data_IF_179968077107
#
_entry.id   IF_179968077107
#
_cell.length_a   1.000
_cell.length_b   1.000
_cell.length_c   1.000
_cell.angle_alpha   90.00
_cell.angle_beta   90.00
_cell.angle_gamma   90.00
#
_symmetry.space_group_name_H-M   'P 1'
#
loop_
_entity.id
_entity.type
_entity.pdbx_description
1 polymer ?
#
# COMPACT_ATOMS: atom_id res chain seq x y z
N UNK A 1 16.73 -6.23 0.52
CA UNK A 1 17.27 -5.79 -0.44
C UNK A 1 16.22 -4.48 -0.76
N UNK A 2 16.52 -3.54 -0.94
CA UNK A 2 15.71 -2.48 -1.68
C UNK A 2 14.83 -2.58 -2.99
N UNK A 3 13.57 -2.50 -3.46
CA UNK A 3 13.11 -3.08 -4.20
C UNK A 3 13.37 -2.10 -5.95
N UNK A 4 14.32 -0.95 -5.96
CA UNK A 4 14.87 -0.39 -6.91
C UNK A 4 16.64 -1.36 -7.63
N UNK A 5 17.05 -1.67 -6.34
CA UNK A 5 17.86 -2.57 -6.63
C UNK A 5 17.62 -4.45 -6.74
N UNK A 6 16.62 -4.38 -6.54
CA UNK A 6 16.23 -5.82 -6.76
C UNK A 6 15.40 -6.31 -8.36
N UNK A 7 14.95 -5.12 -8.81
CA UNK A 7 13.93 -4.70 -9.91
C UNK A 7 14.89 -4.93 -11.04
N UNK A 8 15.95 -4.16 -10.66
CA UNK A 8 17.28 -4.47 -11.94
C UNK A 8 17.51 -5.85 -12.16
N UNK A 9 17.21 -7.06 -11.57
CA UNK A 9 17.64 -8.02 -11.94
C UNK A 9 16.24 -9.09 -12.51
N UNK A 10 14.96 -8.05 -12.34
CA UNK A 10 14.02 -8.80 -13.46
C UNK A 10 14.03 -8.74 -14.72
N UNK A 11 13.66 -9.51 -15.85
CA UNK A 11 13.74 -9.14 -17.07
C UNK A 11 12.81 -8.44 -17.26
N UNK A 12 12.91 -7.77 -18.38
CA UNK A 12 11.48 -6.85 -19.17
C UNK A 12 10.32 -7.48 -19.72
N UNK A 13 9.15 -7.11 -19.21
CA UNK A 13 7.92 -7.35 -19.59
C UNK A 13 7.92 -8.90 -18.88
N UNK A 14 7.92 -9.35 -17.77
CA UNK A 14 8.05 -10.56 -17.33
C UNK A 14 7.12 -10.74 -16.10
N UNK A 15 7.04 -9.48 -15.54
CA UNK A 15 5.57 -9.32 -14.44
C UNK A 15 4.61 -9.45 -15.02
N UNK A 16 3.24 -10.15 -14.37
CA UNK A 16 2.32 -10.34 -14.68
C UNK A 16 1.68 -9.00 -14.24
N UNK A 17 1.55 -9.56 -13.06
CA UNK A 17 0.68 -8.45 -11.95
C UNK A 17 1.46 -7.34 -10.80
N UNK A 18 0.99 -5.94 -10.64
CA UNK A 18 1.93 -5.40 -9.36
C UNK A 18 0.70 -5.42 -8.22
N UNK A 19 1.41 -6.25 -6.98
CA UNK A 19 0.19 -5.76 -5.90
C UNK A 19 1.18 -5.82 -4.91
N UNK A 20 0.68 -4.29 -4.49
CA UNK A 20 2.09 -3.67 -3.26
C UNK A 20 1.58 -2.55 -1.95
N UNK A 21 1.57 -2.46 -1.11
CA UNK A 21 1.41 -1.78 -0.08
C UNK A 21 2.66 -0.83 -0.12
N UNK A 22 2.70 0.28 -0.79
CA UNK A 22 3.99 1.85 -0.99
C UNK A 22 3.87 1.84 0.39
N UNK A 23 5.02 2.37 1.08
CA UNK A 23 5.13 3.59 1.76
C UNK A 23 4.45 5.24 2.07
N UNK A 24 3.88 5.09 2.38
CA UNK A 24 2.63 6.20 2.51
C UNK A 24 3.56 7.75 2.39
N UNK A 25 5.00 7.51 3.14
CA UNK A 25 5.46 9.44 2.71
C UNK A 25 5.20 10.32 4.39
N UNK A 26 4.64 9.24 4.99
CA UNK A 26 3.89 10.07 6.56
C UNK A 26 4.67 10.47 7.53
N UNK A 27 5.77 9.64 7.79
CA UNK A 27 7.01 9.64 8.48
C UNK A 27 6.22 8.67 9.91
N UNK A 28 5.76 7.63 9.26
CA UNK A 28 5.16 6.76 10.43
C UNK A 28 6.18 5.87 11.08
N UNK A 29 7.08 5.76 10.35
CA UNK A 29 8.61 5.23 11.64
C UNK A 29 9.51 5.04 10.63
N UNK A 30 11.08 4.90 10.58
CA UNK A 30 12.21 4.54 9.91
C UNK A 30 12.01 4.50 8.38
N UNK A 31 11.33 3.66 8.32
CA UNK A 31 11.08 2.70 7.08
C UNK A 31 9.40 3.27 5.98
N UNK A 32 9.09 4.60 6.20
CA UNK A 32 8.33 5.26 6.02
C UNK A 32 8.71 6.47 5.40
N UNK A 33 9.84 7.02 6.03
CA UNK A 33 10.64 8.21 6.17
C UNK A 33 11.56 8.62 4.63
N UNK A 34 10.80 9.10 3.94
CA UNK A 34 11.71 9.75 2.61
C UNK A 34 11.83 11.00 2.31
N UNK A 35 12.23 11.46 3.14
CA UNK A 35 12.76 12.69 3.54
C UNK A 35 12.87 12.97 4.74
N UNK A 36 14.39 13.74 4.89
CA UNK A 36 14.48 14.75 6.54
C UNK A 36 14.02 16.02 6.21
N UNK A 37 12.52 15.79 6.94
CA UNK A 37 12.25 17.05 7.32
C UNK A 37 12.27 17.05 8.99
N UNK A 38 13.49 18.17 9.26
CA UNK A 38 13.52 18.10 10.95
C UNK A 38 12.84 19.72 11.18
N UNK A 39 11.83 20.05 10.82
CA UNK A 39 10.65 21.18 10.80
C UNK A 39 9.06 20.18 11.21
N UNK A 40 9.50 18.99 10.84
CA UNK A 40 8.15 18.38 11.26
C UNK A 40 7.57 18.87 12.62
N UNK A 41 6.71 19.08 13.00
CA UNK A 41 5.46 19.31 14.58
C UNK A 41 6.58 17.79 15.52
N UNK A 42 7.48 17.75 16.16
CA UNK A 42 7.01 16.91 17.19
C UNK A 42 6.00 16.61 18.06
N UNK A 43 5.65 15.33 18.40
CA UNK A 43 4.54 14.96 19.05
C UNK A 43 4.68 15.03 20.29
N UNK A 44 3.16 16.08 20.67
CA UNK A 44 3.06 16.64 22.27
C UNK A 44 3.25 15.75 23.22
N UNK A 45 3.92 16.56 24.70
CA UNK A 45 4.11 15.04 25.32
C UNK A 45 3.02 14.45 26.24
N UNK A 46 1.62 14.77 25.80
CA UNK A 46 0.53 13.95 26.50
C UNK A 46 0.20 12.38 26.40
N UNK A 47 -0.03 11.68 27.66
CA UNK A 47 -0.24 10.59 27.60
C UNK A 47 -0.47 9.64 26.37
N UNK A 48 -1.23 10.13 25.98
CA UNK A 48 -1.66 9.43 25.06
C UNK A 48 -0.71 9.32 23.57
N UNK A 49 0.22 10.41 23.47
CA UNK A 49 1.16 10.44 22.69
C UNK A 49 2.02 9.56 22.62
N UNK A 50 2.37 9.21 24.07
CA UNK A 50 3.58 7.68 24.42
C UNK A 50 3.18 6.83 24.02
N UNK A 51 2.06 6.10 23.40
CA UNK A 51 1.53 4.78 23.24
C UNK A 51 1.29 5.00 22.17
N UNK A 52 1.59 6.03 20.94
CA UNK A 52 2.03 6.16 19.34
C UNK A 52 3.02 5.67 19.12
N UNK A 53 2.90 4.51 18.22
CA UNK A 53 4.10 4.38 16.86
C UNK A 53 4.47 5.62 16.21
N UNK A 54 3.50 6.68 16.13
CA UNK A 54 4.00 8.07 15.48
C UNK A 54 5.43 8.47 16.30
N UNK A 55 6.50 9.02 15.86
CA UNK A 55 7.09 9.77 16.15
C UNK A 55 7.57 10.69 16.01
N UNK A 56 6.91 10.99 14.73
CA UNK A 56 7.40 12.22 14.30
C UNK A 56 5.41 12.85 13.46
N UNK A 57 5.30 14.26 13.81
CA UNK A 57 3.88 14.50 12.84
C UNK A 57 4.55 15.38 11.77
N UNK A 58 3.63 15.31 10.21
CA UNK A 58 3.89 15.80 9.50
C UNK A 58 3.22 17.06 9.49
N UNK A 59 2.82 18.09 10.24
CA UNK A 59 2.33 18.95 10.46
C UNK A 59 3.26 19.87 10.84
N UNK A 60 3.45 21.27 10.61
CA UNK A 60 4.89 22.17 11.21
C UNK A 60 4.20 23.01 12.22
N UNK A 61 4.80 23.00 13.52
CA UNK A 61 3.98 23.52 14.47
C UNK A 61 3.46 25.02 14.38
N UNK A 62 4.29 25.57 13.47
CA UNK A 62 4.02 27.42 12.79
C UNK A 62 3.67 27.87 11.88
N UNK A 63 2.89 26.74 10.80
CA UNK A 63 2.65 26.89 9.53
C UNK A 63 3.60 26.03 8.83
N UNK A 64 3.16 26.13 7.65
CA UNK A 64 4.09 25.10 6.35
C UNK A 64 5.56 26.06 5.90
N UNK A 65 6.65 25.71 6.38
CA UNK A 65 7.64 25.80 5.88
C UNK A 65 7.78 25.66 4.40
N UNK A 66 9.72 26.14 4.00
CA UNK A 66 10.09 25.78 2.88
C UNK A 66 10.22 23.95 2.69
N UNK A 67 10.92 23.35 4.01
CA UNK A 67 10.92 22.14 3.70
C UNK A 67 9.69 21.20 3.56
N UNK A 68 8.53 22.09 4.33
CA UNK A 68 7.54 20.99 4.36
C UNK A 68 6.17 21.43 3.17
N UNK A 69 6.57 22.62 1.97
CA UNK A 69 6.21 22.23 1.01
C UNK A 69 7.00 21.65 -0.47
N UNK A 70 8.23 20.99 0.10
CA UNK A 70 8.91 19.93 -0.57
C UNK A 70 8.61 18.63 -0.60
N UNK A 71 7.93 18.07 0.55
CA UNK A 71 7.93 16.95 1.03
C UNK A 71 7.07 16.11 0.14
N UNK A 72 6.36 16.93 -1.06
CA UNK A 72 5.28 16.31 -1.68
C UNK A 72 5.91 15.99 -3.15
N UNK A 73 7.14 17.16 -3.17
CA UNK A 73 7.66 16.42 -4.60
C UNK A 73 8.74 15.56 -4.66
N UNK A 74 9.37 16.10 -3.01
CA UNK A 74 10.18 14.68 -2.58
C UNK A 74 9.64 13.44 -2.82
N UNK A 75 8.92 13.48 -2.19
CA UNK A 75 8.01 11.76 -2.62
C UNK A 75 7.64 11.51 -3.96
N UNK A 76 6.69 12.27 -4.93
CA UNK A 76 6.66 12.12 -5.92
C UNK A 76 8.13 12.02 -6.90
N UNK A 77 9.00 12.87 -6.52
CA UNK A 77 10.10 12.28 -6.93
C UNK A 77 10.66 10.50 -6.74
N UNK A 78 10.79 10.20 -5.87
CA UNK A 78 11.15 9.12 -5.30
C UNK A 78 9.82 8.15 -6.16
N UNK A 79 8.61 8.67 -6.03
CA UNK A 79 7.58 7.04 -6.53
C UNK A 79 8.37 7.14 -7.95
N UNK A 80 8.47 8.04 -8.91
CA UNK A 80 8.89 8.21 -10.31
C UNK A 80 9.89 7.01 -10.46
N UNK A 81 10.82 6.64 -9.34
CA UNK A 81 11.69 6.11 -9.77
C UNK A 81 11.57 4.62 -10.18
N UNK A 82 10.65 4.02 -8.89
CA UNK A 82 10.36 2.39 -9.14
C UNK A 82 9.11 2.40 -10.10
N UNK A 83 8.68 3.51 -10.90
CA UNK A 83 7.57 3.76 -11.32
C UNK A 83 8.32 3.27 -12.74
N UNK A 84 9.24 3.88 -13.01
CA UNK A 84 10.13 3.89 -14.54
C UNK A 84 10.41 1.87 -14.18
N UNK A 85 10.98 1.40 -13.21
CA UNK A 85 11.44 0.32 -13.04
C UNK A 85 9.98 -0.64 -13.44
N UNK A 86 8.79 -0.53 -12.31
CA UNK A 86 7.52 -1.16 -12.71
C UNK A 86 7.35 -1.46 -14.51
N UNK A 87 7.46 -0.10 -15.00
CA UNK A 87 7.24 -0.25 -16.47
C UNK A 87 7.82 -0.95 -17.52
N UNK A 88 9.34 -0.91 -17.53
CA UNK A 88 10.09 -1.79 -17.96
C UNK A 88 9.95 -3.67 -17.64
N UNK A 89 9.63 -3.53 -16.22
CA UNK A 89 9.12 -5.23 -15.67
C UNK A 89 7.88 -5.94 -16.29
N UNK A 90 7.07 -5.01 -16.22
CA UNK A 90 5.73 -5.24 -16.01
C UNK A 90 4.96 -5.66 -17.70
N UNK A 91 4.28 -6.81 -18.12
CA UNK A 91 3.84 -6.97 -19.11
C UNK A 91 2.74 -6.09 -20.16
N UNK A 92 2.24 -6.07 -20.99
CA UNK A 92 1.15 -5.07 -21.72
C UNK A 92 0.11 -5.30 -21.09
N UNK A 93 -1.01 -4.30 -20.72
CA UNK A 93 -2.47 -4.62 -19.99
C UNK A 93 -2.00 -5.42 -18.36
N UNK A 94 -0.71 -5.10 -17.99
CA UNK A 94 -0.70 -5.72 -16.49
C UNK A 94 -1.39 -4.73 -15.76
N UNK A 95 -2.05 -5.05 -15.08
CA UNK A 95 -2.79 -4.04 -13.71
C UNK A 95 -1.56 -3.65 -12.58
N UNK A 96 -1.67 -2.98 -12.56
CA UNK A 96 -0.72 -2.24 -10.67
C UNK A 96 -1.36 -1.82 -10.31
N UNK A 97 -1.81 -2.22 -8.73
CA UNK A 97 -3.09 -2.46 -7.79
C UNK A 97 -1.64 -1.72 -6.43
N UNK A 98 -1.83 -0.34 -6.39
CA UNK A 98 -1.37 -0.22 -5.06
C UNK A 98 -2.07 0.46 -4.15
N UNK A 99 -1.92 0.23 -3.04
CA UNK A 99 -2.60 0.92 -1.49
C UNK A 99 -1.57 2.26 -1.83
N UNK A 100 -2.40 3.49 -1.33
CA UNK A 100 -2.03 4.44 -1.22
C UNK A 100 -2.82 5.14 -0.12
N UNK A 101 -1.71 6.33 0.30
CA UNK A 101 -2.03 7.40 1.24
C UNK A 101 -2.89 8.56 0.75
N UNK A 102 -4.33 8.79 1.42
CA UNK A 102 -5.32 9.71 0.94
C UNK A 102 -4.54 11.15 0.89
N UNK A 103 -3.64 11.30 1.37
CA UNK A 103 -2.43 12.58 1.06
C UNK A 103 -2.06 12.37 -0.02
N UNK A 104 -1.32 11.16 0.01
CA UNK A 104 -0.59 11.34 -1.21
C UNK A 104 -0.77 10.73 -2.85
N UNK A 105 -2.11 9.90 -2.43
CA UNK A 105 -2.80 9.62 -3.45
C UNK A 105 -2.37 9.92 -5.35
N UNK A 106 -2.94 11.61 -5.18
CA UNK A 106 -2.24 12.14 -6.34
C UNK A 106 -1.13 12.21 -6.92
N UNK A 107 -0.05 12.35 -6.27
CA UNK A 107 1.30 11.86 -6.60
C UNK A 107 1.72 10.83 -7.06
N UNK A 108 1.40 9.98 -6.87
CA UNK A 108 1.58 8.48 -7.12
C UNK A 108 0.61 8.04 -8.18
N UNK A 109 -0.58 8.89 -8.55
CA UNK A 109 -0.83 8.64 -9.51
C UNK A 109 -0.60 9.69 -10.78
N UNK A 110 -0.11 10.85 -10.80
CA UNK A 110 1.00 11.65 -11.54
C UNK A 110 2.48 10.78 -12.12
N UNK A 111 2.96 10.26 -10.73
CA UNK A 111 4.06 9.29 -11.24
C UNK A 111 3.86 8.23 -12.13
N UNK A 112 2.80 7.66 -12.15
CA UNK A 112 2.25 6.36 -12.70
C UNK A 112 2.10 7.22 -14.50
N UNK A 113 1.56 7.78 -14.36
CA UNK A 113 1.22 8.55 -15.86
C UNK A 113 1.94 8.90 -16.40
N UNK A 114 3.45 9.97 -15.51
CA UNK A 114 4.15 10.84 -16.23
C UNK A 114 5.24 9.39 -16.77
N UNK A 115 5.02 8.36 -16.28
CA UNK A 115 6.30 6.92 -16.59
C UNK A 115 5.20 6.26 -17.37
N UNK A 116 4.39 6.55 -18.08
CA UNK A 116 3.30 6.32 -19.40
C UNK A 116 2.41 5.29 -18.65
N UNK A 117 2.26 4.96 -17.75
CA UNK A 117 1.18 3.94 -17.14
C UNK A 117 -0.44 4.58 -17.36
N UNK A 118 -1.43 3.64 -17.37
CA UNK A 118 -2.92 4.63 -17.62
C UNK A 118 -3.61 4.28 -16.29
N UNK A 119 -4.00 5.64 -15.63
CA UNK A 119 -4.90 4.93 -14.28
C UNK A 119 -6.04 4.68 -15.05
N UNK A 120 -6.86 3.74 -14.37
CA UNK A 120 -8.00 3.31 -14.42
C UNK A 120 -9.13 3.52 -13.30
N UNK A 121 -8.97 3.53 -12.50
CA UNK A 121 -9.68 3.76 -11.15
C UNK A 121 -9.35 3.55 -10.10
N UNK A 122 -9.82 4.02 -9.18
CA UNK A 122 -9.29 4.33 -7.92
C UNK A 122 -9.94 3.47 -6.66
N UNK A 123 -9.71 1.95 -6.23
CA UNK A 123 -10.33 1.39 -5.70
C UNK A 123 -10.54 1.37 -4.26
N UNK A 124 -11.52 0.99 -3.46
CA UNK A 124 -11.89 1.29 -2.02
C UNK A 124 -11.61 -0.23 -1.45
N UNK A 125 -10.40 -0.32 -0.65
CA UNK A 125 -10.74 -1.09 0.53
C UNK A 125 -11.45 -0.03 2.01
N UNK A 126 -12.52 -0.75 1.99
CA UNK A 126 -13.51 0.06 2.91
C UNK A 126 -13.76 -0.71 4.37
N UNK A 127 -13.31 -0.17 5.72
CA UNK A 127 -13.64 -0.92 6.96
C UNK A 127 -14.39 -0.84 7.73
N UNK A 128 -14.36 -2.04 8.21
CA UNK A 128 -15.55 -2.41 9.31
C UNK A 128 -15.25 -1.11 10.50
N UNK A 129 -14.43 -0.64 10.73
CA UNK A 129 -13.86 0.40 12.13
C UNK A 129 -12.57 1.34 11.55
N UNK A 130 -12.42 1.76 12.59
CA UNK A 130 -11.57 2.39 12.26
C UNK A 130 -11.14 3.82 14.12
N UNK A 131 -9.91 3.79 14.16
CA UNK A 131 -9.99 4.55 15.10
C UNK A 131 -9.19 6.28 15.01
N UNK A 132 -10.47 6.93 15.34
CA UNK A 132 -10.82 8.24 15.29
C UNK A 132 -9.70 9.14 16.07
N UNK A 133 -8.85 10.20 15.54
CA UNK A 133 -7.71 10.39 16.07
C UNK A 133 -8.07 11.95 16.22
N UNK A 134 -9.42 12.36 16.38
CA UNK A 134 -9.51 13.74 16.24
C UNK A 134 -10.07 13.97 17.61
N UNK A 135 -9.59 15.17 17.87
CA UNK A 135 -10.02 15.77 19.23
C UNK A 135 -10.40 16.78 20.30
N UNK A 136 -11.22 16.27 20.39
CA UNK A 136 -12.55 17.58 21.04
C UNK A 136 -11.30 18.86 21.52
N UNK A 137 -12.43 19.96 20.98
CA UNK A 137 -11.87 21.30 20.95
C UNK A 137 -11.84 21.87 22.81
N UNK A 138 -12.93 21.07 22.96
CA UNK A 138 -12.99 21.48 24.27
C UNK A 138 -11.66 21.47 25.26
N UNK A 139 -11.10 20.34 25.06
CA UNK A 139 -10.09 19.88 26.18
C UNK A 139 -8.62 20.77 25.55
N UNK A 140 -9.00 21.97 25.00
CA UNK A 140 -8.03 23.06 24.51
C UNK A 140 -8.66 24.42 25.15
N UNK A 141 -9.80 24.60 24.67
CA UNK A 141 -10.43 25.81 25.48
C UNK A 141 -10.50 25.51 27.01
N UNK A 142 -10.94 25.23 27.37
CA UNK A 142 -10.49 24.68 28.97
C UNK A 142 -9.28 25.12 29.50
N UNK A 143 -8.59 24.47 28.71
CA UNK A 143 -6.83 25.11 29.45
C UNK A 143 -6.95 26.58 28.79
N UNK A 144 -7.48 26.92 27.97
CA UNK A 144 -7.26 28.83 27.38
C UNK A 144 -8.53 29.77 28.33
N UNK A 145 -9.56 28.77 29.48
CA UNK A 145 -10.12 29.56 30.01
C UNK A 145 -11.21 30.03 29.31
N UNK A 146 -11.59 29.45 28.44
CA UNK A 146 -12.73 29.47 27.40
C UNK A 146 -13.71 28.75 27.12
N UNK A 147 -14.95 28.89 27.90
CA UNK A 147 -16.27 27.90 28.01
C UNK A 147 -17.45 28.50 27.06
N UNK A 148 -17.47 27.54 26.07
CA UNK A 148 -18.55 28.13 25.10
C UNK A 148 -19.49 26.73 24.44
N UNK A 149 -20.57 26.67 24.79
CA UNK A 149 -21.40 25.48 24.37
C UNK A 149 -21.14 24.94 23.07
N UNK A 150 -21.40 25.81 22.55
CA UNK A 150 -21.06 25.88 21.03
C UNK A 150 -20.26 24.75 20.48
N UNK A 151 -18.99 24.69 20.99
CA UNK A 151 -17.96 23.68 20.73
C UNK A 151 -18.07 22.84 21.57
N UNK A 152 -19.14 21.92 22.49
CA UNK A 152 -19.19 20.75 22.92
C UNK A 152 -19.10 19.66 22.08
N UNK A 153 -19.33 19.81 21.08
CA UNK A 153 -19.29 18.48 20.06
C UNK A 153 -18.33 18.69 18.75
N UNK A 154 -17.42 20.03 18.65
CA UNK A 154 -16.48 20.12 17.46
C UNK A 154 -15.43 19.07 18.00
N UNK A 155 -14.90 19.01 17.09
CA UNK A 155 -13.47 18.06 16.70
C UNK A 155 -12.53 18.82 15.81
N UNK A 156 -11.17 18.77 16.24
CA UNK A 156 -10.42 19.17 15.44
C UNK A 156 -9.51 18.09 14.93
N UNK A 157 -9.17 18.02 13.77
CA UNK A 157 -8.22 17.05 13.26
C UNK A 157 -8.49 15.77 12.18
N UNK A 158 -8.74 15.02 11.71
CA UNK A 158 -9.23 14.00 10.15
C UNK A 158 -10.45 13.83 10.92
N UNK A 159 -11.13 13.15 9.83
CA UNK A 159 -12.65 12.33 9.78
C UNK A 159 -12.11 10.99 9.89
N UNK A 160 -12.84 10.12 10.70
CA UNK A 160 -12.85 8.52 10.44
C UNK A 160 -11.97 8.01 9.47
N UNK A 161 -10.78 7.69 9.19
CA UNK A 161 -10.46 7.03 8.26
C UNK A 161 -11.05 5.41 8.19
N UNK A 162 -12.40 5.55 7.35
CA UNK A 162 -12.81 4.24 7.54
C UNK A 162 -12.34 3.27 5.76
N UNK A 163 -11.75 4.31 4.96
CA UNK A 163 -11.40 3.21 3.98
C UNK A 163 -9.54 3.47 3.87
N UNK A 164 -9.02 3.36 2.92
CA UNK A 164 -7.97 2.83 2.17
C UNK A 164 -8.11 2.98 0.79
N UNK A 165 -7.87 3.64 0.05
CA UNK A 165 -7.39 3.72 -1.83
C UNK A 165 -6.48 2.77 -1.78
N UNK A 166 -7.10 2.25 -3.13
CA UNK A 166 -6.13 1.44 -3.86
C UNK A 166 -6.13 2.05 -5.40
N UNK A 167 -4.71 2.13 -5.90
CA UNK A 167 -5.07 2.52 -7.13
C UNK A 167 -4.73 1.56 -8.15
N UNK A 168 -5.68 1.53 -9.17
CA UNK A 168 -5.49 0.59 -10.23
C UNK A 168 -5.31 1.35 -11.54
N UNK A 169 -3.83 1.51 -12.39
CA UNK A 169 -3.59 1.36 -13.11
C UNK A 169 -2.54 0.27 -13.85
N UNK A 170 -2.53 0.11 -15.18
CA UNK A 170 -2.67 -0.22 -15.97
C UNK A 170 -1.27 -0.12 -16.95
N UNK A 171 -0.05 -1.03 -17.57
CA UNK A 171 0.92 -0.93 -18.58
C UNK A 171 -0.47 -0.77 -20.00
N UNK A 172 -0.02 0.17 -20.74
CA UNK A 172 -0.47 0.50 -21.83
C UNK A 172 -0.06 -0.86 -23.12
N UNK A 173 -1.14 -0.89 -24.00
CA UNK A 173 -0.62 -2.01 -24.77
C UNK A 173 -0.80 -1.62 -26.30
N UNK A 174 -0.06 -2.44 -26.88
CA UNK A 174 -0.22 -2.10 -28.55
C UNK A 174 -0.64 -2.35 -29.33
N UNK A 175 -1.93 -3.75 -29.01
CA UNK A 175 -3.39 -4.55 -29.91
C UNK A 175 -4.70 -4.11 -29.21
N UNK A 176 -4.99 -5.10 -28.73
CA UNK A 176 -6.73 -4.62 -28.47
C UNK A 176 -6.61 -5.16 -26.74
N UNK A 177 -6.75 -5.14 -25.52
CA UNK A 177 -7.14 -5.34 -24.82
C UNK A 177 -7.83 -6.90 -24.61
N UNK A 178 -8.38 -7.39 -25.91
CA UNK A 178 -9.37 -8.83 -25.89
C UNK A 178 -7.62 -9.39 -25.97
N UNK A 179 -6.71 -8.69 -27.37
CA UNK A 179 -5.16 -9.67 -27.48
C UNK A 179 -4.71 -9.77 -26.60
N UNK A 180 -4.45 -8.83 -25.26
CA UNK A 180 -3.40 -8.87 -24.03
C UNK A 180 -4.16 -10.44 -23.20
N UNK A 181 -5.60 -10.45 -23.28
CA UNK A 181 -6.20 -11.65 -22.21
C UNK A 181 -5.57 -12.82 -22.92
N UNK A 182 -6.05 -12.79 -23.98
CA UNK A 182 -5.79 -14.47 -24.99
C UNK A 182 -4.12 -14.42 -25.09
N UNK A 183 -3.44 -13.93 -24.85
CA UNK A 183 -1.68 -13.91 -25.28
C UNK A 183 -1.35 -14.07 -23.78
N UNK A 184 -1.76 -13.04 -23.03
CA UNK A 184 -0.75 -13.26 -21.37
C UNK A 184 -1.69 -13.80 -19.83
N UNK A 185 -3.18 -13.52 -20.90
CA UNK A 185 -4.38 -13.73 -19.53
C UNK A 185 -4.69 -12.82 -18.71
N UNK A 186 -3.87 -11.51 -18.71
CA UNK A 186 -3.71 -9.86 -17.80
C UNK A 186 -4.91 -8.99 -19.26
N UNK A 187 -5.20 -8.08 -18.44
CA UNK A 187 -5.70 -6.78 -19.17
C UNK A 187 -7.33 -6.97 -18.65
N UNK A 188 -7.43 -8.05 -18.16
CA UNK A 188 -9.20 -8.39 -17.80
C UNK A 188 -9.20 -8.27 -16.09
N UNK A 189 -10.32 -8.21 -15.83
CA UNK A 189 -10.93 -9.33 -14.28
C UNK A 189 -12.10 -10.19 -14.37
N UNK A 190 -11.96 -10.81 -13.33
CA UNK A 190 -12.48 -12.07 -13.09
C UNK A 190 -14.03 -11.54 -12.05
N UNK A 191 -14.96 -11.75 -13.02
CA UNK A 191 -16.92 -11.74 -12.30
C UNK A 191 -17.30 -12.75 -12.09
N UNK A 192 -17.18 -13.55 -10.99
CA UNK A 192 -18.03 -14.36 -10.32
C UNK A 192 -19.81 -14.38 -11.07
N UNK A 193 -19.80 -15.92 -11.84
CA UNK A 193 -20.90 -15.87 -12.60
C UNK A 193 -21.95 -14.66 -13.20
N UNK A 194 -20.65 -14.20 -14.31
CA UNK A 194 -20.78 -13.06 -14.84
C UNK A 194 -20.94 -11.66 -14.71
N UNK A 195 -20.80 -11.33 -12.98
CA UNK A 195 -21.45 -10.30 -12.29
C UNK A 195 -20.01 -9.28 -12.71
N UNK A 196 -20.03 -8.36 -12.87
CA UNK A 196 -19.05 -7.44 -12.90
C UNK A 196 -18.48 -7.35 -11.56
N UNK A 197 -17.33 -7.28 -10.79
CA UNK A 197 -17.27 -6.63 -9.21
C UNK A 197 -17.47 -5.87 -8.92
N UNK A 198 -17.41 -5.50 -8.22
CA UNK A 198 -17.33 -3.69 -7.53
C UNK A 198 -16.29 -3.35 -7.07
N UNK A 199 -16.03 -1.77 -7.23
CA UNK A 199 -14.48 -1.55 -7.36
C UNK A 199 -14.43 -0.86 -5.58
N UNK A 200 -15.25 -1.36 -4.71
CA UNK A 200 -15.57 -1.08 -3.34
C UNK A 200 -15.41 -2.76 -2.85
N UNK A 201 -14.48 -2.49 -2.14
CA UNK A 201 -13.78 -3.88 -1.06
C UNK A 201 -14.26 -3.70 0.08
N UNK A 202 -15.39 -4.66 0.79
CA UNK A 202 -15.56 -4.85 1.75
C UNK A 202 -14.60 -5.66 2.50
N UNK A 203 -13.74 -4.96 3.75
CA UNK A 203 -13.22 -6.11 4.56
C UNK A 203 -12.66 -5.81 5.74
N UNK A 204 -13.02 -6.75 6.76
CA UNK A 204 -12.96 -5.81 8.42
C UNK A 204 -11.17 -5.75 8.12
N UNK A 205 -10.68 -5.12 9.25
CA UNK A 205 -9.01 -4.92 10.13
C UNK A 205 -9.42 -6.48 10.15
N UNK A 206 -8.09 -6.55 10.35
CA UNK A 206 -7.54 -7.73 11.42
C UNK A 206 -6.77 -7.11 12.33
N UNK A 207 -6.95 -7.45 13.54
CA UNK A 207 -6.81 -6.95 14.46
C UNK A 207 -5.53 -7.24 15.45
N UNK A 208 -6.12 -8.60 15.35
CA UNK A 208 -5.39 -9.74 16.16
C UNK A 208 -3.79 -10.67 15.78
N UNK A 209 -2.76 -10.59 16.76
CA UNK A 209 -1.85 -11.39 15.89
C UNK A 209 -1.24 -10.81 14.51
N UNK A 210 -1.01 -9.39 14.45
CA UNK A 210 -0.34 -8.98 13.89
C UNK A 210 1.19 -8.82 13.03
N UNK A 211 1.76 -9.81 11.96
CA UNK A 211 3.34 -9.52 12.18
C UNK A 211 3.58 -8.28 12.08
N UNK A 212 2.67 -6.92 11.22
CA UNK A 212 3.10 -5.72 10.88
C UNK A 212 2.29 -4.97 10.98
N UNK A 213 2.54 -3.53 11.85
CA UNK A 213 1.42 -2.47 12.51
C UNK A 213 0.63 -2.19 10.81
N UNK A 214 0.99 -2.23 9.86
CA UNK A 214 -0.08 -1.75 8.92
C UNK A 214 -0.35 -3.37 7.83
N UNK A 215 0.00 -4.00 8.49
CA UNK A 215 -0.59 -5.57 7.70
C UNK A 215 -1.64 -5.38 6.86
N UNK A 216 -2.32 -5.41 5.32
CA UNK A 216 -3.53 -5.50 5.18
C UNK A 216 -3.83 -7.04 5.27
N UNK A 217 -5.27 -6.99 5.64
CA UNK A 217 -6.15 -8.47 5.45
C UNK A 217 -5.97 -9.67 4.37
N UNK A 218 -5.11 -10.96 4.75
CA UNK A 218 -5.18 -11.90 3.57
C UNK A 218 -6.58 -11.92 2.87
N UNK A 219 -7.50 -11.81 3.10
CA UNK A 219 -8.50 -11.95 2.70
C UNK A 219 -8.32 -10.94 1.19
N UNK A 220 -8.42 -9.74 1.96
CA UNK A 220 -8.62 -8.48 0.86
C UNK A 220 -7.62 -9.04 -0.40
N UNK A 221 -5.84 -8.88 -0.03
CA UNK A 221 -5.06 -9.38 -1.05
C UNK A 221 -5.59 -10.39 -1.72
N UNK A 222 -6.44 -11.57 -1.27
CA UNK A 222 -6.50 -12.21 -2.08
C UNK A 222 -7.66 -12.64 -3.18
N UNK A 223 -8.45 -11.40 -2.55
CA UNK A 223 -9.65 -11.06 -3.27
C UNK A 223 -9.07 -10.11 -4.60
N UNK A 224 -8.03 -9.53 -4.47
CA UNK A 224 -7.57 -8.60 -5.02
C UNK A 224 -6.82 -8.97 -6.33
N UNK A 225 -6.17 -10.50 -6.32
CA UNK A 225 -5.70 -11.61 -6.59
C UNK A 225 -6.44 -11.84 -7.37
N UNK A 226 -7.55 -12.95 -7.16
CA UNK A 226 -8.55 -13.57 -7.95
C UNK A 226 -9.08 -12.86 -8.46
N UNK A 227 -9.64 -11.49 -8.48
CA UNK A 227 -10.30 -10.22 -9.28
C UNK A 227 -9.18 -10.24 -10.36
N UNK A 228 -7.54 -10.10 -10.21
CA UNK A 228 -6.88 -9.40 -11.69
C UNK A 228 -5.86 -10.37 -12.32
N UNK A 229 -6.39 -11.67 -11.47
CA UNK A 229 -5.65 -12.90 -12.01
C UNK A 229 -6.12 -14.38 -12.73
N UNK A 230 -6.16 -14.44 -13.34
CA UNK A 230 -6.86 -15.77 -13.88
C UNK A 230 -6.34 -17.11 -13.85
N UNK A 231 -4.95 -16.79 -14.03
CA UNK A 231 -3.81 -17.94 -14.43
C UNK A 231 -3.06 -18.03 -13.65
N UNK A 232 -3.02 -19.15 -13.04
CA UNK A 232 -2.28 -20.26 -11.48
C UNK A 232 -0.17 -19.25 -11.90
N UNK A 233 0.47 -19.30 -13.39
CA UNK A 233 1.36 -19.37 -13.33
C UNK A 233 1.62 -17.65 -13.37
N UNK A 234 0.90 -16.89 -13.31
CA UNK A 234 0.94 -15.48 -12.88
C UNK A 234 2.11 -15.05 -11.80
N UNK A 235 2.88 -14.00 -12.48
CA UNK A 235 3.84 -13.80 -11.02
C UNK A 235 4.01 -12.20 -10.64
N UNK A 236 3.33 -12.47 -9.61
CA UNK A 236 2.98 -10.79 -8.76
C UNK A 236 3.99 -10.40 -7.96
N UNK A 237 4.08 -9.42 -8.43
CA UNK A 237 5.67 -8.58 -7.62
C UNK A 237 4.90 -7.71 -6.78
N UNK A 238 5.32 -7.81 -5.29
CA UNK A 238 5.22 -6.55 -4.10
C UNK A 238 6.54 -6.38 -3.88
N UNK A 239 6.73 -5.13 -4.47
CA UNK A 239 7.79 -4.09 -4.14
C UNK A 239 8.14 -3.99 -2.52
N UNK A 240 6.93 -4.06 -1.54
CA UNK A 240 7.09 -3.52 -0.51
C UNK A 240 6.73 -4.72 0.19
N UNK A 241 7.25 -5.87 0.45
CA UNK A 241 6.42 -7.01 1.06
C UNK A 241 6.24 -7.56 2.70
N UNK A 242 7.10 -6.47 2.83
CA UNK A 242 6.83 -6.29 5.14
C UNK A 242 6.92 -7.58 5.51
N UNK A 243 6.04 -7.98 6.03
CA UNK A 243 5.53 -9.16 7.04
C UNK A 243 5.23 -10.72 5.85
N UNK A 244 4.95 -10.22 4.47
CA UNK A 244 4.54 -11.31 3.22
C UNK A 244 3.25 -11.73 3.32
N UNK A 245 2.42 -10.82 3.76
CA UNK A 245 0.90 -11.32 3.49
C UNK A 245 0.68 -11.41 1.84
N UNK A 246 1.32 -10.73 0.97
CA UNK A 246 0.90 -10.81 -0.33
C UNK A 246 1.68 -12.40 -0.80
N UNK A 247 3.17 -12.48 -0.51
CA UNK A 247 3.34 -14.23 -0.67
C UNK A 247 2.43 -15.22 -0.13
N UNK A 248 1.84 -14.92 1.00
CA UNK A 248 0.91 -16.26 1.60
C UNK A 248 -0.54 -16.19 0.76
N UNK A 249 -0.68 -14.74 0.25
CA UNK A 249 -2.30 -14.61 -0.77
C UNK A 249 -1.58 -15.34 -1.91
N UNK A 250 -0.49 -15.13 -2.37
CA UNK A 250 -0.08 -15.66 -3.89
C UNK A 250 -0.31 -17.52 -3.42
N UNK A 251 0.30 -17.29 -2.42
CA UNK A 251 0.38 -19.04 -2.32
C UNK A 251 -1.11 -19.46 -1.90
N UNK A 252 -1.61 -18.97 -1.19
CA UNK A 252 -3.32 -19.85 -1.27
C UNK A 252 -4.23 -19.10 -2.45
N UNK A 253 -3.74 -18.60 -3.40
CA UNK A 253 -3.83 -18.41 -4.36
C UNK A 253 -3.74 -19.24 -6.00
N UNK A 254 -2.36 -19.82 -5.48
CA UNK A 254 -1.45 -20.70 -6.82
C UNK A 254 -0.59 -19.71 -7.63
N UNK A 255 -0.34 -18.70 -7.09
CA UNK A 255 0.64 -17.82 -7.91
C UNK A 255 1.63 -17.98 -7.36
N UNK A 256 2.68 -17.62 -8.47
CA UNK A 256 4.07 -17.15 -7.89
C UNK A 256 3.98 -15.70 -7.84
N UNK A 257 5.30 -15.63 -6.82
CA UNK A 257 5.59 -13.75 -6.34
C UNK A 257 7.11 -13.79 -6.40
N UNK A 258 6.92 -12.68 -6.43
CA UNK A 258 8.74 -11.98 -6.04
C UNK A 258 8.37 -10.74 -5.18
N UNK A 259 8.92 -10.56 -4.20
CA UNK A 259 8.96 -9.34 -3.17
C UNK A 259 9.81 -9.58 -2.53
N UNK A 260 9.93 -7.85 -2.29
CA UNK A 260 11.48 -7.16 -1.87
C UNK A 260 11.42 -6.50 -0.52
N UNK A 261 12.09 -6.58 0.77
CA UNK A 261 11.77 -5.94 1.74
C UNK A 261 13.52 -5.34 2.14
N UNK A 262 13.29 -4.35 2.69
CA UNK A 262 14.75 -3.30 2.76
C UNK A 262 14.94 -3.53 4.48
N UNK A 263 14.04 -3.58 4.81
CA UNK A 263 14.37 -4.02 6.34
C UNK A 263 14.53 -5.28 6.84
N UNK A 264 15.68 -5.68 6.96
CA UNK A 264 16.17 -6.72 8.06
C UNK A 264 15.40 -7.73 8.73
N UNK A 265 14.71 -6.66 9.50
CA UNK A 265 14.11 -7.21 10.55
C UNK A 265 12.33 -7.83 10.32
N UNK A 266 12.05 -6.71 9.00
CA UNK A 266 10.63 -7.55 8.21
C UNK A 266 10.82 -8.79 7.35
N UNK A 267 12.15 -8.57 6.87
CA UNK A 267 12.40 -9.41 5.76
C UNK A 267 12.56 -10.93 6.65
N UNK A 268 13.23 -11.19 7.81
CA UNK A 268 13.16 -12.10 8.80
C UNK A 268 11.86 -13.12 9.10
N UNK A 269 11.23 -11.96 9.29
CA UNK A 269 9.68 -12.07 9.93
C UNK A 269 8.89 -12.40 8.42
N UNK A 270 8.77 -12.01 7.40
CA UNK A 270 8.43 -12.77 6.17
C UNK A 270 8.80 -13.86 6.10
N UNK A 271 10.23 -14.29 5.86
CA UNK A 271 10.80 -15.60 5.31
C UNK A 271 10.36 -16.17 6.20
N UNK A 272 10.10 -16.27 8.08
CA UNK A 272 9.57 -17.40 8.73
C UNK A 272 8.11 -17.63 8.40
N UNK A 273 7.26 -16.91 8.02
CA UNK A 273 6.22 -16.34 7.85
C UNK A 273 5.63 -17.54 6.82
N UNK A 274 6.23 -17.24 5.62
CA UNK A 274 6.27 -18.04 4.53
C UNK A 274 6.82 -19.62 4.96
N UNK A 275 8.12 -19.53 5.28
CA UNK A 275 8.68 -20.98 5.55
C UNK A 275 7.13 -21.62 6.30
N UNK A 276 6.76 -21.37 7.12
CA UNK A 276 5.69 -21.69 8.70
C UNK A 276 4.52 -22.26 7.22
N UNK A 277 3.92 -21.43 6.64
CA UNK A 277 2.55 -21.45 5.92
C UNK A 277 3.35 -22.34 4.82
N UNK A 278 4.04 -22.73 4.11
CA UNK A 278 4.59 -23.53 3.37
C UNK A 278 4.21 -25.44 4.24
N UNK A 279 5.11 -25.32 5.32
CA UNK A 279 5.51 -26.52 6.16
C UNK A 279 3.73 -26.74 7.02
N UNK A 280 3.41 -25.52 7.58
CA UNK A 280 2.12 -26.10 8.10
C UNK A 280 0.79 -26.62 6.82
N UNK A 281 1.08 -26.24 5.38
CA UNK A 281 -0.06 -26.65 4.46
C UNK A 281 0.66 -27.83 3.26
N UNK A 282 1.69 -28.42 3.90
CA UNK A 282 2.07 -29.49 2.94
C UNK A 282 2.16 -28.94 1.86
N UNK A 283 2.62 -27.73 1.57
CA UNK A 283 2.83 -27.16 0.34
C UNK A 283 4.70 -27.16 -0.28
N UNK A 284 5.15 -27.97 0.14
CA UNK A 284 6.87 -27.85 -0.30
C UNK A 284 7.15 -28.43 -1.42
N UNK A 285 6.52 -29.80 -1.79
CA UNK A 285 6.18 -30.22 -3.59
C UNK A 285 5.99 -28.87 -4.37
N UNK A 286 5.32 -28.03 -4.12
CA UNK A 286 4.75 -26.86 -5.13
C UNK A 286 5.72 -25.39 -4.80
N UNK A 287 6.01 -24.99 -3.44
CA UNK A 287 6.91 -23.64 -3.14
C UNK A 287 8.39 -23.65 -2.82
N UNK A 288 9.40 -23.33 -2.91
CA UNK A 288 10.45 -23.45 -2.38
C UNK A 288 10.75 -21.72 -2.54
N UNK A 289 11.15 -21.01 -1.29
CA UNK A 289 11.52 -19.62 -1.04
C UNK A 289 13.12 -19.61 -1.46
N UNK A 290 12.81 -18.94 -2.73
CA UNK A 290 14.52 -18.48 -2.80
C UNK A 290 14.95 -17.25 -2.55
N UNK A 291 15.98 -17.16 -1.80
CA UNK A 291 16.25 -16.04 -0.86
C UNK A 291 17.76 -15.02 -1.64
#
# INVERSE_FOLDING_TARGET
MDCLEGMKYIDDKSIDIVLSDIPYGINYDDWDVLHTNTNSALMGQSPAMKQTTFKKRSKPINGWNKADKRISYEYYSWCRQWCKELFRITKEASPILLFSSKRYLHRVCCALEDEGFLIRDILIWQKDRCHAKAQRINNVLHKRKIYDDIYNDYRIGNLAPMYEPIIWAMKPYSHTLTDCVLENKIGGFYGQNGIIPSNIFNCPINIKNKYHPTEKPLQLIKDLIKTFSIDNNHIILDMFIGSGTTAIACINTNRNYIGFEIEKRYFKIAKNRINKHILDNNLQDKYSLIV
#
